data_IF_328370933917
#
_entry.id   IF_328370933917
#
_cell.length_a   1.000
_cell.length_b   1.000
_cell.length_c   1.000
_cell.angle_alpha   90.00
_cell.angle_beta   90.00
_cell.angle_gamma   90.00
#
_symmetry.space_group_name_H-M   'P 1'
#
loop_
_entity.id
_entity.type
_entity.pdbx_description
1 polymer ?
#
# COMPACT_ATOMS: atom_id res chain seq x y z
N UNK A 1 -52.66 3.35 5.56
CA UNK A 1 -53.10 4.34 6.42
C UNK A 1 -52.80 2.75 8.00
N UNK A 2 -52.10 3.06 8.89
CA UNK A 2 -52.39 3.00 10.10
C UNK A 2 -53.20 1.45 11.02
N UNK A 3 -52.41 0.83 11.23
CA UNK A 3 -51.88 0.97 12.83
C UNK A 3 -53.06 -0.89 13.07
N UNK A 4 -53.22 -1.89 14.18
CA UNK A 4 -52.86 -1.56 15.31
C UNK A 4 -52.67 -3.01 16.07
N UNK A 5 -51.71 -4.09 16.50
CA UNK A 5 -51.70 -4.35 18.10
C UNK A 5 -52.62 -5.41 18.11
N UNK A 6 -51.58 -6.66 18.95
CA UNK A 6 -51.38 -6.88 20.13
C UNK A 6 -52.90 -8.04 20.71
N UNK A 7 -52.58 -8.93 21.70
CA UNK A 7 -51.56 -9.31 22.67
C UNK A 7 -51.80 -10.61 23.13
N UNK A 8 -50.92 -11.67 23.12
CA UNK A 8 -49.83 -12.17 24.41
C UNK A 8 -50.80 -12.73 25.44
N UNK A 9 -50.27 -13.97 26.12
CA UNK A 9 -50.40 -14.71 27.39
C UNK A 9 -51.30 -15.45 27.79
N UNK A 10 -50.70 -16.39 28.12
CA UNK A 10 -51.41 -17.86 28.83
C UNK A 10 -50.19 -18.54 29.57
N UNK A 11 -49.38 -19.00 30.58
CA UNK A 11 -48.59 -20.02 30.91
C UNK A 11 -49.44 -20.73 31.79
N UNK A 12 -49.71 -22.45 31.71
CA UNK A 12 -49.65 -23.36 33.06
C UNK A 12 -48.90 -24.40 32.93
N UNK A 13 -48.08 -24.82 33.93
CA UNK A 13 -47.88 -25.92 34.52
C UNK A 13 -48.39 -26.77 35.59
N UNK A 14 -48.04 -27.48 36.21
CA UNK A 14 -48.05 -28.82 36.78
C UNK A 14 -49.01 -29.42 36.53
N UNK A 15 -48.92 -30.82 35.79
CA UNK A 15 -48.49 -32.02 37.51
C UNK A 15 -49.84 -32.93 37.44
N UNK A 16 -50.43 -33.93 37.25
CA UNK A 16 -49.51 -35.82 37.38
C UNK A 16 -50.64 -36.77 36.97
N UNK A 17 -50.45 -37.78 36.65
CA UNK A 17 -50.17 -39.25 37.00
C UNK A 17 -51.12 -40.03 35.98
N UNK A 18 -50.31 -40.87 35.57
CA UNK A 18 -49.99 -42.25 35.20
C UNK A 18 -51.00 -43.04 33.49
N UNK A 19 -50.64 -43.66 32.87
CA UNK A 19 -50.42 -44.81 32.75
C UNK A 19 -50.16 -45.31 31.67
N UNK A 20 -49.22 -46.65 30.97
CA UNK A 20 -49.58 -47.12 29.89
C UNK A 20 -47.75 -46.96 28.99
N UNK A 21 -46.93 -47.85 29.45
CA UNK A 21 -46.00 -48.36 28.35
C UNK A 21 -46.11 -48.35 26.80
N UNK A 22 -45.19 -48.20 25.90
CA UNK A 22 -45.32 -48.29 24.66
C UNK A 22 -43.89 -47.66 23.91
N UNK A 23 -42.73 -49.07 24.05
CA UNK A 23 -41.77 -48.07 23.72
C UNK A 23 -41.82 -48.06 21.81
N UNK A 24 -41.69 -46.75 21.28
CA UNK A 24 -41.40 -46.65 20.43
C UNK A 24 -40.12 -45.65 20.01
N UNK A 25 -38.90 -46.06 19.94
CA UNK A 25 -37.64 -45.29 19.76
C UNK A 25 -38.15 -44.20 18.25
N UNK A 26 -38.41 -43.44 18.42
CA UNK A 26 -38.53 -42.55 17.05
C UNK A 26 -37.25 -41.70 17.02
N UNK A 27 -36.01 -42.26 16.21
CA UNK A 27 -35.69 -40.82 15.96
C UNK A 27 -35.15 -39.94 14.77
N UNK A 28 -35.08 -39.43 15.55
CA UNK A 28 -35.46 -38.15 14.47
C UNK A 28 -34.12 -37.78 13.66
N UNK A 29 -33.78 -37.88 12.61
CA UNK A 29 -32.65 -37.37 11.95
C UNK A 29 -32.01 -36.23 12.84
N UNK A 30 -30.98 -36.10 13.43
CA UNK A 30 -30.32 -34.75 13.66
C UNK A 30 -29.68 -34.89 12.26
N UNK A 31 -30.32 -33.74 11.63
CA UNK A 31 -29.16 -33.09 10.61
C UNK A 31 -28.66 -32.24 11.78
N UNK A 32 -26.99 -32.45 11.55
CA UNK A 32 -26.02 -31.52 12.03
C UNK A 32 -25.52 -30.81 10.84
N UNK A 33 -26.06 -29.48 11.15
CA UNK A 33 -25.33 -28.54 10.48
C UNK A 33 -24.10 -28.44 10.77
N UNK A 34 -23.69 -28.68 10.05
CA UNK A 34 -22.07 -28.92 9.80
C UNK A 34 -21.55 -27.02 10.12
N UNK A 35 -21.65 -26.56 11.10
CA UNK A 35 -21.21 -24.86 11.15
C UNK A 35 -20.24 -24.62 10.69
N UNK A 36 -20.03 -24.41 9.28
CA UNK A 36 -18.44 -23.66 8.30
C UNK A 36 -18.14 -22.64 9.68
N UNK A 37 -17.68 -22.87 10.29
CA UNK A 37 -16.72 -21.66 11.03
C UNK A 37 -16.01 -21.57 9.98
N UNK A 38 -15.89 -20.68 8.73
CA UNK A 38 -14.70 -20.18 7.98
C UNK A 38 -13.83 -19.12 9.27
N UNK A 39 -12.69 -20.31 9.46
CA UNK A 39 -11.99 -19.84 9.99
C UNK A 39 -10.77 -18.96 9.60
N UNK A 40 -11.33 -17.88 9.12
CA UNK A 40 -10.18 -17.11 8.73
C UNK A 40 -8.99 -16.72 9.52
N UNK A 41 -8.24 -17.65 8.79
CA UNK A 41 -7.04 -18.12 9.29
C UNK A 41 -6.01 -16.43 9.80
N UNK A 42 -6.05 -16.01 11.04
CA UNK A 42 -5.85 -14.93 11.29
C UNK A 42 -4.15 -14.54 11.73
N UNK A 43 -3.16 -14.31 10.42
CA UNK A 43 -2.13 -14.34 10.87
C UNK A 43 -1.34 -13.76 12.26
N UNK A 44 -1.08 -14.45 13.64
CA UNK A 44 -1.09 -13.88 14.61
C UNK A 44 0.44 -13.30 14.32
N UNK A 45 0.85 -12.55 13.85
CA UNK A 45 1.45 -11.00 13.68
C UNK A 45 2.63 -10.62 15.17
N UNK A 46 3.68 -11.21 15.77
CA UNK A 46 4.00 -10.86 16.54
C UNK A 46 4.77 -9.32 16.45
N UNK A 47 4.07 -8.32 15.96
CA UNK A 47 4.50 -7.09 15.86
C UNK A 47 3.32 -5.83 16.42
N UNK A 48 3.14 -4.56 16.63
CA UNK A 48 2.55 -3.67 17.05
C UNK A 48 1.21 -3.57 15.87
N UNK A 49 2.05 -3.39 14.75
CA UNK A 49 1.24 -2.75 13.31
C UNK A 49 2.05 -4.13 12.00
N UNK A 50 1.19 -3.56 11.45
CA UNK A 50 1.55 -4.55 9.89
C UNK A 50 0.37 -4.64 8.56
N UNK A 51 0.81 -4.05 7.48
CA UNK A 51 -0.34 -4.32 6.60
C UNK A 51 0.40 -5.14 5.38
N UNK A 52 -0.06 -6.00 4.41
CA UNK A 52 0.28 -6.24 3.21
C UNK A 52 -0.58 -5.96 1.98
N UNK A 53 0.15 -5.19 1.32
CA UNK A 53 -0.56 -5.00 -0.31
C UNK A 53 -0.32 -4.74 -1.37
N UNK A 54 -1.39 -5.10 -2.20
CA UNK A 54 -0.48 -5.65 -4.20
C UNK A 54 0.11 -3.91 -4.10
N UNK A 55 1.60 -4.18 -4.85
CA UNK A 55 2.10 -2.80 -5.01
C UNK A 55 1.42 -1.95 -6.36
N UNK A 56 0.63 -2.57 -7.16
CA UNK A 56 -0.05 -2.08 -8.65
C UNK A 56 -1.35 -0.88 -8.12
N UNK A 57 -2.51 -2.12 -7.34
CA UNK A 57 -3.83 -1.50 -7.14
C UNK A 57 -3.55 -0.62 -5.76
N UNK A 58 -2.78 -1.26 -4.84
CA UNK A 58 -2.70 -1.00 -3.41
C UNK A 58 -4.23 -1.68 -2.58
N UNK A 59 -4.37 -2.54 -3.37
CA UNK A 59 -5.38 -3.73 -2.95
C UNK A 59 -4.61 -4.37 -1.25
N UNK A 60 -5.92 -4.07 0.12
CA UNK A 60 -5.19 -4.63 1.18
C UNK A 60 -5.13 -6.00 1.50
N UNK A 61 -4.30 -6.62 1.93
CA UNK A 61 -4.60 -8.31 1.96
C UNK A 61 -4.21 -8.76 2.71
N UNK A 62 -3.88 -8.20 4.09
CA UNK A 62 -3.25 -8.42 5.65
C UNK A 62 -3.46 -7.15 6.08
N UNK A 63 -4.18 -6.51 7.28
CA UNK A 63 -3.74 -5.55 7.98
C UNK A 63 -3.96 -5.75 9.67
N UNK A 64 -3.30 -5.23 9.84
CA UNK A 64 -3.52 -4.68 12.08
C UNK A 64 -2.78 -3.92 12.05
N UNK A 65 -3.75 -2.84 12.94
CA UNK A 65 -3.72 -1.58 13.21
C UNK A 65 -2.68 -0.85 12.01
N UNK A 66 -2.84 -0.73 11.00
CA UNK A 66 -2.45 -0.40 9.48
C UNK A 66 -2.65 1.39 9.62
N UNK A 67 -3.38 1.71 10.11
CA UNK A 67 -3.98 2.94 10.62
C UNK A 67 -3.36 3.97 11.69
N UNK A 68 -2.52 2.85 12.78
CA UNK A 68 -2.23 3.03 14.04
C UNK A 68 -0.39 4.08 13.79
N UNK A 69 -0.07 5.35 14.42
CA UNK A 69 0.91 5.81 13.95
C UNK A 69 2.13 5.41 14.95
N UNK A 70 3.43 4.76 14.15
CA UNK A 70 4.14 4.74 15.01
C UNK A 70 5.86 5.05 14.78
N UNK A 71 6.78 5.36 15.45
CA UNK A 71 7.82 5.25 15.20
C UNK A 71 8.43 4.73 14.19
N UNK A 72 9.18 5.30 13.18
CA UNK A 72 9.48 4.58 12.21
C UNK A 72 10.96 4.41 11.22
N UNK A 73 11.65 4.96 11.88
CA UNK A 73 13.47 5.05 12.12
C UNK A 73 13.78 5.24 10.99
N UNK A 74 14.77 4.69 10.32
CA UNK A 74 15.67 4.51 9.08
C UNK A 74 14.89 3.77 7.81
N UNK A 75 13.28 3.16 8.14
CA UNK A 75 12.56 3.63 7.01
C UNK A 75 11.57 4.96 6.21
N UNK A 76 12.17 6.04 6.93
CA UNK A 76 11.99 7.55 6.55
C UNK A 76 13.11 7.54 4.96
N UNK A 77 13.88 7.11 5.01
CA UNK A 77 15.04 7.14 4.06
C UNK A 77 14.36 7.05 2.62
N UNK A 78 13.32 5.59 2.66
CA UNK A 78 12.28 5.94 1.51
C UNK A 78 11.53 7.25 1.19
N UNK A 79 10.90 8.00 1.89
CA UNK A 79 10.61 9.23 1.55
C UNK A 79 11.48 10.19 1.08
N UNK A 80 12.82 10.24 1.67
CA UNK A 80 13.70 10.59 1.44
C UNK A 80 14.50 10.44 -0.03
N UNK A 81 14.58 9.10 -0.66
CA UNK A 81 15.21 8.43 -1.64
C UNK A 81 13.73 8.97 -2.58
N UNK A 82 12.43 9.03 -2.11
CA UNK A 82 11.94 9.34 -3.38
C UNK A 82 11.78 10.73 -3.97
N UNK A 83 12.51 11.47 -3.02
CA UNK A 83 12.22 12.96 -3.07
C UNK A 83 13.83 13.19 -4.01
N UNK A 84 14.99 12.15 -3.39
CA UNK A 84 16.10 12.31 -4.27
C UNK A 84 15.78 11.64 -5.82
N UNK A 85 15.36 10.74 -6.12
CA UNK A 85 14.90 10.72 -7.16
C UNK A 85 14.13 11.41 -8.17
N UNK A 86 13.21 12.08 -7.67
CA UNK A 86 12.62 13.13 -8.39
C UNK A 86 12.99 14.00 -8.84
N UNK A 87 14.35 14.61 -7.80
CA UNK A 87 15.48 14.94 -8.12
C UNK A 87 16.29 15.26 -9.25
N UNK A 88 16.44 14.34 -9.45
CA UNK A 88 16.98 13.32 -10.47
C UNK A 88 16.18 13.31 -11.85
N UNK A 89 15.72 12.83 -11.53
CA UNK A 89 14.33 12.57 -12.96
C UNK A 89 14.02 13.79 -13.88
N UNK A 90 13.79 15.18 -12.70
CA UNK A 90 13.60 16.20 -12.98
C UNK A 90 14.86 16.91 -13.55
N UNK A 91 15.95 16.63 -13.61
CA UNK A 91 17.58 17.02 -13.84
C UNK A 91 18.07 17.92 -12.62
N UNK A 92 17.32 17.87 -12.08
CA UNK A 92 18.10 19.30 -10.92
C UNK A 92 18.93 18.40 -9.90
N UNK A 93 19.31 17.23 -10.26
CA UNK A 93 20.32 16.24 -9.19
C UNK A 93 21.06 15.47 -10.15
N UNK A 94 22.55 14.98 -10.26
CA UNK A 94 22.92 14.26 -11.61
C UNK A 94 23.82 13.30 -10.43
N UNK A 95 23.23 11.68 -11.28
CA UNK A 95 24.21 10.64 -10.15
C UNK A 95 25.71 10.92 -10.46
N UNK A 96 26.26 11.60 -10.92
CA UNK A 96 28.08 11.90 -11.19
C UNK A 96 28.42 13.38 -10.50
N UNK A 97 27.26 13.96 -9.63
CA UNK A 97 27.47 15.16 -9.35
C UNK A 97 27.76 14.64 -8.15
N UNK A 98 28.95 15.43 -7.60
CA UNK A 98 29.42 15.33 -6.06
C UNK A 98 29.00 16.35 -5.05
N UNK A 99 28.78 16.24 -3.67
CA UNK A 99 28.21 16.55 -2.71
C UNK A 99 29.03 16.60 -1.72
N UNK A 100 29.81 18.15 -1.00
CA UNK A 100 31.08 17.89 -0.27
C UNK A 100 29.71 18.13 0.67
N UNK A 101 30.68 17.40 1.45
CA UNK A 101 29.95 17.12 3.24
C UNK A 101 30.23 18.37 4.12
N UNK A 102 29.58 18.66 4.32
CA UNK A 102 29.35 19.69 5.55
C UNK A 102 29.89 19.17 7.32
N UNK A 103 30.17 19.62 7.97
CA UNK A 103 30.52 19.64 8.91
C UNK A 103 29.08 19.08 10.14
N UNK A 104 28.08 19.13 9.98
CA UNK A 104 27.48 18.19 11.15
C UNK A 104 26.90 17.09 10.19
N UNK A 105 27.23 16.84 9.41
CA UNK A 105 26.41 15.86 8.81
C UNK A 105 28.05 14.55 8.97
N UNK A 106 29.35 15.13 8.53
CA UNK A 106 30.22 14.49 8.85
C UNK A 106 30.25 13.86 10.81
N UNK A 107 29.73 14.58 11.18
CA UNK A 107 29.67 14.68 12.33
C UNK A 107 28.88 13.43 13.17
N UNK A 108 27.57 13.59 12.60
CA UNK A 108 26.62 12.22 12.16
C UNK A 108 27.16 11.02 12.03
N UNK A 109 27.84 10.94 10.71
CA UNK A 109 28.41 9.62 10.05
C UNK A 109 29.81 9.18 10.83
N UNK A 110 30.52 10.26 11.38
CA UNK A 110 31.50 9.50 12.42
C UNK A 110 31.01 8.87 13.62
N UNK A 111 29.41 8.86 14.05
CA UNK A 111 29.06 8.24 15.03
C UNK A 111 29.02 6.55 15.01
N UNK A 112 29.44 5.78 15.33
CA UNK A 112 29.60 4.25 15.47
C UNK A 112 28.39 3.85 15.76
N UNK A 113 28.01 4.24 16.64
CA UNK A 113 26.57 3.94 17.14
C UNK A 113 25.79 3.88 16.45
N UNK A 114 25.28 4.48 15.03
CA UNK A 114 24.49 5.06 14.12
C UNK A 114 24.92 3.53 12.90
N UNK A 115 23.86 3.78 12.15
CA UNK A 115 24.42 3.08 10.42
C UNK A 115 24.88 3.96 9.61
N UNK A 116 26.09 3.95 9.23
CA UNK A 116 26.76 5.46 8.68
C UNK A 116 27.98 4.37 7.56
N UNK A 117 28.34 5.20 6.83
CA UNK A 117 29.64 5.05 5.82
C UNK A 117 30.39 6.39 6.72
N UNK A 118 32.01 5.84 6.71
CA UNK A 118 32.52 7.49 7.05
C UNK A 118 32.63 8.13 5.75
N UNK A 119 31.99 9.82 6.28
CA UNK A 119 31.97 10.79 5.46
C UNK A 119 32.77 11.84 6.25
N UNK A 120 33.84 12.74 5.53
CA UNK A 120 34.65 13.44 5.91
C UNK A 120 34.03 14.80 5.46
N UNK A 121 34.35 15.78 6.37
CA UNK A 121 34.01 17.16 6.26
C UNK A 121 34.68 17.68 5.28
N UNK A 122 34.36 18.88 4.24
CA UNK A 122 35.14 18.80 3.01
C UNK A 122 35.11 18.15 2.00
N UNK A 123 35.11 17.31 2.30
CA UNK A 123 35.35 15.75 1.03
C UNK A 123 33.80 15.85 0.12
N UNK A 124 33.47 15.83 -0.85
CA UNK A 124 33.11 15.67 -1.72
C UNK A 124 32.46 13.77 -2.42
N UNK A 125 31.57 13.70 -2.07
CA UNK A 125 31.32 12.29 -2.78
C UNK A 125 30.09 11.78 -3.90
N UNK A 126 29.95 11.52 -4.78
CA UNK A 126 28.87 11.42 -5.59
C UNK A 126 27.81 10.68 -5.08
N UNK A 127 26.46 11.50 -6.01
CA UNK A 127 25.27 11.26 -5.17
C UNK A 127 25.30 9.54 -5.32
N UNK A 128 25.58 8.72 -6.59
CA UNK A 128 25.28 7.45 -6.70
C UNK A 128 26.11 6.81 -5.56
N UNK A 129 27.05 6.89 -5.02
CA UNK A 129 27.68 6.55 -3.82
C UNK A 129 26.81 6.94 -2.43
N UNK A 130 26.31 7.76 -2.34
CA UNK A 130 25.55 8.55 -1.07
C UNK A 130 24.31 7.49 -1.41
N UNK A 131 23.46 7.35 -2.39
CA UNK A 131 22.22 6.67 -2.68
C UNK A 131 22.63 5.04 -2.15
N UNK A 132 23.72 4.63 -2.20
CA UNK A 132 24.01 3.06 -2.56
C UNK A 132 24.16 2.96 -0.94
N UNK A 133 25.04 3.84 -0.67
CA UNK A 133 25.34 3.74 0.84
C UNK A 133 23.87 3.85 1.67
N UNK A 134 22.71 4.60 1.05
CA UNK A 134 21.25 5.04 2.36
C UNK A 134 20.68 4.07 1.85
N UNK A 135 20.24 2.79 1.09
CA UNK A 135 19.79 2.08 0.69
C UNK A 135 20.25 0.42 1.08
N UNK A 136 21.71 0.44 0.75
CA UNK A 136 22.33 -0.68 1.35
C UNK A 136 22.50 -1.15 2.74
N UNK A 137 23.55 0.11 3.10
CA UNK A 137 23.63 0.40 4.57
C UNK A 137 23.24 1.04 5.49
N UNK A 138 21.75 1.81 5.35
CA UNK A 138 21.34 2.58 5.80
C UNK A 138 22.14 3.91 6.54
N UNK A 139 23.14 4.17 5.65
CA UNK A 139 23.74 5.29 6.16
C UNK A 139 23.33 6.66 6.28
N UNK A 140 23.08 7.32 7.57
CA UNK A 140 22.38 8.42 7.85
C UNK A 140 23.25 9.72 7.44
N UNK A 141 24.07 10.06 7.39
CA UNK A 141 24.98 11.13 6.95
C UNK A 141 24.54 11.39 5.00
N UNK A 142 24.91 9.68 4.83
CA UNK A 142 24.67 10.03 3.09
C UNK A 142 23.33 10.78 2.98
N UNK A 143 22.40 10.12 3.65
CA UNK A 143 20.90 10.37 2.83
C UNK A 143 20.56 12.29 3.66
N UNK A 144 21.14 12.29 4.84
CA UNK A 144 21.02 14.33 5.08
C UNK A 144 21.43 15.23 3.86
N UNK A 145 23.00 14.30 3.41
CA UNK A 145 23.81 14.78 2.30
C UNK A 145 22.56 15.33 1.26
N UNK A 146 22.35 13.88 0.82
CA UNK A 146 21.43 13.79 -0.61
C UNK A 146 19.98 15.19 -0.20
N UNK A 147 19.76 14.74 1.25
CA UNK A 147 18.15 16.13 1.16
C UNK A 147 18.58 17.51 1.57
N UNK A 148 20.04 17.76 1.77
CA UNK A 148 20.55 18.95 1.38
C UNK A 148 20.69 19.97 -0.05
N UNK A 149 20.85 18.70 -0.34
CA UNK A 149 21.98 19.04 -1.81
C UNK A 149 20.25 19.15 -3.11
N UNK A 150 19.48 18.28 -2.31
CA UNK A 150 17.89 18.32 -2.88
C UNK A 150 16.95 20.02 -3.12
N UNK A 151 17.28 20.45 -1.30
CA UNK A 151 16.53 21.07 -0.86
C UNK A 151 17.22 22.36 -0.75
N UNK A 152 18.87 22.30 -0.72
CA UNK A 152 19.18 23.80 -0.10
C UNK A 152 19.95 23.47 1.19
N UNK A 153 18.87 23.24 2.22
CA UNK A 153 18.89 22.71 3.81
C UNK A 153 18.18 21.70 3.99
N UNK A 154 18.81 20.96 5.28
CA UNK A 154 18.12 19.69 5.97
C UNK A 154 16.61 20.61 6.11
N UNK A 155 16.35 21.14 6.66
CA UNK A 155 15.62 21.73 7.26
C UNK A 155 14.35 22.39 5.77
N UNK A 156 15.00 23.05 4.72
CA UNK A 156 14.29 22.87 3.69
C UNK A 156 13.36 21.59 2.95
N UNK A 157 14.84 20.55 2.94
CA UNK A 157 14.19 19.37 2.82
C UNK A 157 12.92 18.62 3.89
N UNK A 158 13.04 18.87 4.94
CA UNK A 158 11.95 18.39 5.53
C UNK A 158 10.67 18.94 4.81
N UNK A 159 10.66 20.59 4.90
CA UNK A 159 9.44 20.48 4.41
C UNK A 159 8.91 20.58 2.89
N UNK A 160 9.98 20.04 1.88
CA UNK A 160 9.37 19.39 0.91
C UNK A 160 9.05 17.85 1.20
N UNK A 161 9.57 17.01 2.14
CA UNK A 161 9.05 15.45 2.68
C UNK A 161 7.69 15.60 3.57
N UNK A 162 7.03 16.73 4.45
CA UNK A 162 6.01 17.21 4.60
C UNK A 162 5.20 17.36 3.73
N UNK A 163 5.45 18.15 2.53
CA UNK A 163 4.70 18.28 1.42
C UNK A 163 4.26 17.16 0.44
N UNK A 164 5.25 16.21 0.15
CA UNK A 164 5.56 14.37 -0.38
C UNK A 164 4.47 13.82 0.59
N UNK A 165 4.62 13.43 1.74
CA UNK A 165 3.83 13.00 2.07
C UNK A 165 2.29 13.23 2.43
N UNK A 166 1.99 14.90 2.44
CA UNK A 166 0.45 15.32 2.57
C UNK A 166 0.06 14.89 0.83
N UNK A 167 0.94 15.01 -0.12
CA UNK A 167 0.56 14.37 -1.58
C UNK A 167 0.04 13.03 -1.58
N UNK A 168 0.73 12.10 -1.14
CA UNK A 168 0.54 10.80 -1.14
C UNK A 168 -0.67 10.59 -0.07
N UNK A 169 -0.89 11.43 0.72
CA UNK A 169 -2.56 11.37 1.46
C UNK A 169 -1.86 10.71 3.17
N UNK A 170 -0.40 10.71 3.17
CA UNK A 170 0.38 10.47 4.59
C UNK A 170 -0.18 11.82 5.40
N UNK A 171 -1.76 12.30 6.20
CA UNK A 171 -1.59 13.73 6.34
C UNK A 171 -1.60 13.59 7.76
N UNK A 172 -1.07 12.32 8.35
CA UNK A 172 -0.91 12.67 10.16
C UNK A 172 0.55 12.29 10.42
N UNK A 173 1.55 12.26 8.92
CA UNK A 173 2.80 11.76 9.72
C UNK A 173 3.63 12.81 10.05
N UNK A 174 4.33 12.69 11.24
CA UNK A 174 5.40 13.72 11.37
C UNK A 174 6.95 12.97 11.25
N UNK A 175 7.69 14.30 10.88
CA UNK A 175 8.79 14.09 9.96
C UNK A 175 9.36 15.63 10.24
N UNK A 176 10.65 14.60 10.60
CA UNK A 176 12.14 15.96 11.66
C UNK A 176 13.36 15.76 10.77
N UNK A 177 13.69 14.91 10.01
CA UNK A 177 14.77 14.60 9.53
C UNK A 177 14.43 13.63 8.37
N UNK A 178 15.97 13.39 7.50
CA UNK A 178 15.71 12.63 5.79
C UNK A 178 16.15 11.13 6.71
N UNK A 179 16.80 11.38 7.38
CA UNK A 179 17.19 9.43 8.44
C UNK A 179 16.36 9.07 8.50
N UNK A 180 15.74 9.44 10.15
CA UNK A 180 14.72 8.97 10.83
C UNK A 180 15.31 8.67 12.21
N UNK A 181 16.54 9.93 12.35
CA UNK A 181 17.07 9.74 13.90
C UNK A 181 16.09 10.23 14.87
N UNK A 182 16.53 10.22 16.10
CA UNK A 182 15.77 10.96 16.64
C UNK A 182 16.34 12.58 16.83
N UNK A 183 15.87 13.43 17.65
CA UNK A 183 16.47 15.01 17.54
C UNK A 183 17.65 14.96 18.35
N UNK A 184 17.89 14.47 19.15
CA UNK A 184 19.41 14.35 19.51
C UNK A 184 20.56 13.95 19.05
N UNK A 185 19.98 12.52 18.47
CA UNK A 185 20.75 12.22 17.46
C UNK A 185 21.76 12.12 15.95
N UNK A 186 20.82 13.46 15.43
CA UNK A 186 21.04 14.57 14.85
C UNK A 186 21.62 15.78 14.90
N UNK A 187 21.91 15.98 16.00
CA UNK A 187 22.45 17.47 16.59
C UNK A 187 21.88 18.68 16.13
N UNK A 188 23.04 19.13 15.32
CA UNK A 188 23.22 20.75 14.90
C UNK A 188 21.89 20.77 13.34
N UNK A 189 21.66 19.17 12.99
CA UNK A 189 20.40 19.78 11.88
C UNK A 189 18.99 19.28 12.59
N UNK A 190 18.98 18.78 14.13
CA UNK A 190 18.03 18.73 14.35
C UNK A 190 17.08 20.34 14.69
N UNK A 191 15.96 20.41 15.39
CA UNK A 191 14.86 21.68 16.28
C UNK A 191 15.28 21.74 17.59
N UNK A 192 15.99 22.90 17.79
CA UNK A 192 16.19 23.10 19.18
C UNK A 192 15.19 23.55 20.10
N UNK A 193 14.27 23.77 19.57
CA UNK A 193 12.44 23.55 20.42
C UNK A 193 11.65 22.17 20.40
N UNK A 194 12.65 20.89 19.97
CA UNK A 194 11.89 19.93 20.15
C UNK A 194 13.05 18.78 20.90
N UNK A 195 12.18 18.33 22.12
CA UNK A 195 12.59 17.04 23.22
C UNK A 195 14.01 16.30 21.82
N UNK A 196 14.73 16.10 22.63
CA UNK A 196 15.90 14.89 22.42
C UNK A 196 15.52 13.76 21.71
N UNK A 197 14.06 12.98 22.49
CA UNK A 197 13.72 11.65 21.70
C UNK A 197 12.74 12.01 20.26
N UNK A 198 12.38 12.99 19.69
CA UNK A 198 11.54 13.05 18.93
C UNK A 198 12.27 12.97 17.34
N UNK A 199 11.29 11.84 17.13
CA UNK A 199 11.72 11.16 16.07
C UNK A 199 10.57 10.85 14.87
N UNK A 200 10.71 10.53 13.36
CA UNK A 200 9.67 10.41 12.38
C UNK A 200 8.81 8.84 13.06
N UNK A 201 7.34 9.26 12.62
CA UNK A 201 6.19 8.73 12.76
C UNK A 201 5.70 8.58 11.79
N UNK A 202 4.89 7.60 11.38
CA UNK A 202 3.57 7.55 10.87
C UNK A 202 2.82 5.88 10.92
N UNK A 203 1.55 5.94 9.75
CA UNK A 203 1.66 4.57 9.67
C UNK A 203 1.67 3.18 9.26
N UNK A 204 1.32 2.13 8.96
CA UNK A 204 1.84 0.82 8.33
C UNK A 204 1.37 1.21 7.01
N UNK A 205 0.16 1.75 6.79
CA UNK A 205 -0.77 2.47 6.01
C UNK A 205 0.08 3.38 5.05
N UNK A 206 0.28 4.32 5.74
CA UNK A 206 1.02 5.57 5.25
C UNK A 206 2.89 5.12 4.65
N UNK A 207 3.40 4.03 5.16
CA UNK A 207 4.33 3.36 4.98
C UNK A 207 3.63 2.81 3.38
N UNK A 208 2.99 2.33 3.46
CA UNK A 208 2.38 1.02 2.26
C UNK A 208 2.32 2.21 0.93
N UNK A 209 1.44 3.46 1.42
CA UNK A 209 1.29 4.59 0.37
C UNK A 209 2.68 4.72 -0.41
N UNK A 210 3.47 5.24 0.48
CA UNK A 210 4.71 5.62 -0.18
C UNK A 210 5.86 4.03 -0.74
N UNK A 211 5.23 3.32 -0.42
CA UNK A 211 6.19 2.28 -0.84
C UNK A 211 5.30 1.81 -2.34
N UNK A 212 4.12 1.99 -2.67
CA UNK A 212 3.34 1.94 -3.70
C UNK A 212 3.75 2.93 -4.39
N UNK A 213 3.85 4.15 -4.14
CA UNK A 213 4.16 5.13 -5.27
C UNK A 213 5.45 5.41 -5.77
N UNK A 214 6.29 5.07 -4.44
CA UNK A 214 7.96 4.80 -4.78
C UNK A 214 8.63 3.73 -5.97
N UNK A 215 7.68 2.51 -6.02
CA UNK A 215 7.52 1.16 -6.72
C UNK A 215 6.88 1.88 -8.57
N UNK A 216 5.73 2.51 -7.88
CA UNK A 216 5.04 2.95 -9.16
C UNK A 216 5.96 3.71 -10.48
N UNK A 217 6.59 4.69 -9.57
CA UNK A 217 7.40 5.74 -10.39
C UNK A 217 8.71 5.38 -10.69
N UNK A 218 9.37 4.95 -9.85
CA UNK A 218 10.88 4.74 -10.06
C UNK A 218 11.08 3.35 -9.43
N UNK A 219 10.60 2.26 -10.03
CA UNK A 219 10.90 0.67 -10.11
C UNK A 219 12.66 0.44 -9.91
N UNK A 220 13.05 1.25 -10.33
CA UNK A 220 14.48 1.11 -11.01
C UNK A 220 15.50 1.41 -9.46
N UNK A 221 14.64 1.51 -8.34
CA UNK A 221 15.31 1.60 -6.85
C UNK A 221 15.64 0.18 -6.28
N UNK A 222 14.65 -0.93 -7.17
CA UNK A 222 14.60 -2.12 -6.76
C UNK A 222 16.48 -2.61 -7.13
N UNK A 223 16.97 -2.11 -8.38
CA UNK A 223 18.15 -2.61 -8.76
C UNK A 223 19.32 -2.05 -7.68
N UNK A 224 18.77 -1.44 -6.35
CA UNK A 224 20.22 -1.18 -5.51
C UNK A 224 19.52 -1.51 -4.32
N UNK A 225 18.23 -1.89 -4.12
CA UNK A 225 18.08 -2.40 -2.53
C UNK A 225 18.00 -3.69 -2.82
N UNK A 226 17.97 -4.61 -3.75
CA UNK A 226 18.70 -5.89 -4.25
C UNK A 226 19.85 -6.23 -3.77
N UNK A 227 21.19 -5.24 -4.14
CA UNK A 227 22.39 -5.64 -3.57
C UNK A 227 22.92 -6.04 -2.24
N UNK A 228 23.19 -7.53 -1.81
CA UNK A 228 23.38 -8.14 -0.98
C UNK A 228 24.45 -7.14 -0.23
N UNK A 229 25.77 -7.29 -0.86
CA UNK A 229 27.24 -6.76 -0.36
C UNK A 229 27.59 -5.37 -1.74
N UNK A 230 28.24 -4.69 -1.25
CA UNK A 230 28.71 -3.56 -1.87
C UNK A 230 30.04 -2.34 -1.39
N UNK A 231 30.91 -2.20 -1.74
CA UNK A 231 31.99 -1.16 -1.54
C UNK A 231 31.25 -0.12 -1.56
N UNK A 232 31.55 0.48 -0.47
CA UNK A 232 31.37 2.37 -0.31
C UNK A 232 33.13 2.49 -0.47
N UNK A 233 33.12 3.54 -1.63
CA UNK A 233 35.00 4.05 -1.92
C UNK A 233 35.66 3.21 -1.57
N UNK A 234 35.83 1.82 -2.40
CA UNK A 234 37.00 1.04 -2.40
C UNK A 234 37.97 1.76 -3.23
N UNK A 235 39.53 0.98 -2.48
CA UNK A 235 40.22 1.40 -2.95
C UNK A 235 40.60 2.67 -2.25
N UNK A 236 39.96 3.52 -1.22
CA UNK A 236 40.62 4.68 -0.32
C UNK A 236 40.41 4.92 1.07
N UNK A 237 40.99 5.46 1.64
CA UNK A 237 40.86 5.55 3.15
C UNK A 237 39.08 5.32 4.24
N UNK A 238 38.24 5.69 2.78
CA UNK A 238 37.35 6.26 3.46
C UNK A 238 36.27 4.59 2.63
N UNK A 239 37.04 3.58 2.89
CA UNK A 239 36.59 2.03 2.16
C UNK A 239 35.80 1.71 3.50
N UNK A 240 34.42 1.17 2.87
CA UNK A 240 33.59 0.46 3.66
C UNK A 240 32.98 -0.60 2.98
N UNK A 241 32.92 -2.03 3.42
CA UNK A 241 32.33 -3.39 3.01
C UNK A 241 30.95 -3.18 3.41
N UNK A 242 29.78 -2.70 2.88
CA UNK A 242 28.56 -2.60 2.88
C UNK A 242 27.97 -3.73 2.60
N UNK A 243 27.16 -4.25 3.88
CA UNK A 243 26.03 -5.63 3.81
C UNK A 243 24.90 -5.44 4.06
N UNK A 244 23.84 -5.43 3.36
CA UNK A 244 23.24 -4.96 3.54
C UNK A 244 22.19 -5.41 4.37
N UNK A 245 21.37 -4.84 5.00
CA UNK A 245 20.41 -4.59 6.35
C UNK A 245 19.21 -5.54 6.08
N UNK A 246 18.81 -5.42 4.67
CA UNK A 246 17.99 -6.67 4.20
C UNK A 246 18.22 -7.83 4.48
N UNK A 247 17.96 -8.41 5.28
CA UNK A 247 18.41 -10.30 5.42
C UNK A 247 17.93 -11.26 4.65
N UNK A 248 16.39 -10.53 3.82
CA UNK A 248 15.48 -11.29 3.53
C UNK A 248 16.03 -11.38 2.03
N UNK A 249 16.97 -10.69 1.73
CA UNK A 249 17.70 -10.82 -0.09
C UNK A 249 18.31 -12.57 0.22
N UNK A 250 18.09 -12.91 -1.22
CA UNK A 250 18.40 -14.03 -2.13
C UNK A 250 20.16 -14.30 -1.46
N UNK A 251 20.06 -15.69 -0.57
CA UNK A 251 21.35 -16.23 -0.14
C UNK A 251 22.03 -15.18 1.41
N UNK A 252 20.97 -14.35 2.17
CA UNK A 252 21.33 -13.61 3.62
C UNK A 252 20.73 -14.81 4.17
N UNK A 253 20.89 -14.47 5.91
CA UNK A 253 20.82 -15.00 6.90
C UNK A 253 18.93 -15.28 6.99
N UNK A 254 18.02 -14.34 6.89
CA UNK A 254 17.12 -14.25 6.84
C UNK A 254 16.15 -14.77 5.61
N UNK A 255 17.12 -15.29 4.52
CA UNK A 255 16.58 -15.32 3.29
C UNK A 255 15.42 -17.01 3.38
N UNK A 256 14.46 -16.61 2.44
CA UNK A 256 13.34 -17.29 2.17
C UNK A 256 13.18 -18.26 0.66
N UNK A 257 13.52 -19.34 0.21
CA UNK A 257 13.47 -19.67 -1.40
C UNK A 257 12.37 -19.74 -1.76
N UNK A 258 11.40 -19.32 -1.70
CA UNK A 258 9.73 -19.47 -1.24
C UNK A 258 9.50 -17.93 -1.52
N UNK A 259 10.62 -17.19 -1.40
CA UNK A 259 9.99 -15.45 -1.32
C UNK A 259 10.83 -14.63 -2.28
N UNK A 260 10.73 -14.14 -3.35
CA UNK A 260 11.52 -13.67 -4.13
C UNK A 260 11.68 -11.68 -3.60
N UNK A 261 12.39 -11.85 -2.02
CA UNK A 261 12.33 -10.48 -1.93
C UNK A 261 13.54 -10.04 -2.70
N UNK A 262 13.00 -8.54 -2.90
CA UNK A 262 14.59 -7.66 -3.40
C UNK A 262 14.44 -6.32 -2.71
N UNK A 263 13.46 -5.76 -2.02
CA UNK A 263 13.75 -4.80 -0.96
C UNK A 263 12.72 -5.01 0.31
N UNK A 264 12.50 -3.81 0.92
CA UNK A 264 13.14 -2.43 0.30
C UNK A 264 13.80 -2.25 1.86
N UNK A 265 13.20 -1.77 3.25
CA UNK A 265 14.01 -1.04 4.01
C UNK A 265 13.60 -1.37 5.34
N UNK A 266 14.51 -1.46 6.30
CA UNK A 266 15.14 -1.96 7.61
C UNK A 266 14.94 -0.46 8.13
N UNK A 267 14.17 -0.38 10.12
CA UNK A 267 14.42 0.57 10.31
C UNK A 267 14.17 0.17 12.12
N UNK A 268 15.24 0.68 12.53
CA UNK A 268 15.31 0.80 14.28
C UNK A 268 15.34 1.73 14.96
N UNK A 269 14.80 1.95 16.19
CA UNK A 269 15.21 2.70 17.38
C UNK A 269 14.70 2.58 18.56
N UNK A 270 15.04 2.78 19.82
CA UNK A 270 14.68 2.38 20.71
C UNK A 270 13.01 2.32 21.18
N UNK A 271 11.97 3.45 20.21
CA UNK A 271 11.12 3.49 20.41
C UNK A 271 10.47 2.94 18.89
N UNK A 272 10.91 2.68 17.98
CA UNK A 272 10.30 2.31 16.74
C UNK A 272 10.54 0.85 16.88
N UNK A 273 11.34 0.17 18.11
CA UNK A 273 11.49 -1.10 18.13
C UNK A 273 12.09 -1.77 16.27
N UNK A 274 11.72 -2.89 16.05
CA UNK A 274 12.25 -3.63 14.63
C UNK A 274 11.35 -3.28 14.06
N UNK A 275 11.27 -2.35 12.79
CA UNK A 275 10.60 -2.39 11.48
C UNK A 275 11.32 -2.87 10.46
N UNK A 276 10.19 -3.34 9.47
CA UNK A 276 10.84 -3.44 8.24
C UNK A 276 9.94 -3.76 6.97
N UNK A 277 10.19 -2.58 5.45
CA UNK A 277 8.81 -2.66 4.45
C UNK A 277 9.82 -3.36 4.05
N UNK A 278 9.24 -4.96 3.36
CA UNK A 278 9.77 -5.83 2.35
C UNK A 278 8.79 -5.69 1.06
N UNK A 279 9.26 -5.93 0.10
CA UNK A 279 8.59 -6.38 -1.34
C UNK A 279 9.03 -7.79 -1.79
N UNK A 280 8.28 -8.44 -2.22
CA UNK A 280 8.43 -9.85 -3.21
C UNK A 280 7.45 -9.66 -4.44
N UNK A 281 8.10 -9.95 -5.58
CA UNK A 281 7.26 -11.17 -6.39
C UNK A 281 7.14 -12.27 -6.91
N UNK A 282 6.22 -12.88 -7.45
CA UNK A 282 5.67 -13.96 -8.29
C UNK A 282 5.16 -14.12 -9.30
N UNK A 283 6.38 -14.21 -10.17
CA UNK A 283 5.68 -14.12 -11.66
C UNK A 283 4.69 -12.70 -11.86
N UNK A 284 4.97 -11.72 -11.36
CA UNK A 284 4.08 -10.56 -11.71
C UNK A 284 3.21 -9.73 -10.76
N UNK A 285 3.51 -10.69 -9.47
CA UNK A 285 2.41 -10.54 -8.56
C UNK A 285 3.12 -10.07 -7.39
N UNK A 286 3.53 -8.58 -7.31
CA UNK A 286 4.42 -8.17 -6.86
C UNK A 286 3.25 -7.97 -4.73
N UNK A 287 3.88 -7.70 -4.32
CA UNK A 287 3.17 -7.60 -2.77
C UNK A 287 4.08 -6.68 -2.12
N UNK A 288 3.89 -5.44 -1.25
CA UNK A 288 4.65 -5.02 -0.24
C UNK A 288 3.64 -5.00 1.11
N UNK A 289 4.73 -5.32 1.80
CA UNK A 289 4.84 -5.59 3.56
C UNK A 289 5.38 -4.74 4.10
N UNK A 290 4.61 -4.08 5.34
CA UNK A 290 5.12 -3.28 6.05
C UNK A 290 5.15 -3.92 7.54
N UNK A 291 5.90 -3.96 8.23
CA UNK A 291 5.72 -4.78 9.77
C UNK A 291 6.62 -3.64 10.62
N UNK A 292 5.85 -2.78 11.43
CA UNK A 292 5.92 -1.69 12.75
C UNK A 292 6.06 -2.27 14.12
N UNK A 293 7.30 -1.98 14.96
CA UNK A 293 7.73 -2.98 16.36
C UNK A 293 7.55 -4.35 16.68
N UNK A 294 8.36 -4.78 15.41
CA UNK A 294 8.51 -6.31 16.00
C UNK A 294 9.54 -6.15 17.29
N UNK A 295 9.82 -7.12 18.00
CA UNK A 295 10.56 -7.22 19.39
C UNK A 295 12.33 -6.89 18.07
N UNK A 296 13.01 -6.55 19.29
CA UNK A 296 14.39 -6.34 19.09
C UNK A 296 14.93 -6.54 20.19
N UNK A 297 15.47 -7.94 20.91
CA UNK A 297 16.65 -7.74 21.82
C UNK A 297 18.00 -7.51 21.65
N UNK A 298 18.23 -7.58 20.18
CA UNK A 298 19.79 -7.36 19.88
C UNK A 298 19.58 -6.95 18.60
N UNK A 299 21.01 -6.43 17.99
CA UNK A 299 21.04 -6.11 15.97
C UNK A 299 20.83 -7.47 15.23
N UNK A 300 21.20 -8.43 16.05
CA UNK A 300 21.22 -10.07 14.90
C UNK A 300 19.78 -10.62 15.46
N UNK A 301 18.77 -10.20 16.06
CA UNK A 301 17.21 -10.27 16.16
C UNK A 301 16.59 -10.66 15.07
N UNK A 302 15.88 -11.70 14.72
CA UNK A 302 15.29 -11.90 13.17
C UNK A 302 13.88 -11.70 12.98
N UNK A 303 13.32 -10.58 14.34
CA UNK A 303 12.17 -10.99 14.64
C UNK A 303 11.11 -9.95 13.74
N UNK A 304 11.53 -8.98 13.18
CA UNK A 304 10.67 -8.53 11.77
C UNK A 304 11.04 -9.38 10.43
N UNK A 305 11.55 -9.83 10.06
CA UNK A 305 12.36 -10.63 9.23
C UNK A 305 11.16 -11.89 9.37
N UNK A 306 11.23 -12.45 9.65
CA UNK A 306 10.22 -13.87 10.52
C UNK A 306 8.81 -13.10 10.51
N UNK A 307 8.26 -12.01 11.05
CA UNK A 307 6.81 -11.42 11.12
C UNK A 307 6.82 -10.92 9.43
N UNK A 308 7.72 -10.58 9.14
CA UNK A 308 7.54 -10.42 7.27
C UNK A 308 6.89 -11.60 6.73
N UNK A 309 7.99 -12.72 6.40
CA UNK A 309 7.72 -13.73 6.10
C UNK A 309 6.74 -14.36 6.61
N UNK A 310 5.73 -14.30 7.67
CA UNK A 310 5.03 -14.80 8.06
C UNK A 310 3.53 -14.43 6.98
N UNK A 311 3.52 -12.90 7.22
CA UNK A 311 2.99 -12.15 6.35
C UNK A 311 2.68 -12.22 4.78
N UNK A 312 3.86 -11.90 4.43
CA UNK A 312 4.33 -12.66 2.40
C UNK A 312 3.79 -14.45 2.48
N UNK A 313 3.81 -15.35 3.10
CA UNK A 313 3.70 -16.23 3.03
C UNK A 313 1.90 -16.34 3.10
N UNK A 314 1.52 -15.85 4.42
CA UNK A 314 0.09 -15.66 4.64
C UNK A 314 -0.67 -15.16 2.98
N UNK A 315 -0.41 -14.48 2.37
CA UNK A 315 -0.88 -13.62 1.03
C UNK A 315 -0.79 -14.80 0.13
N UNK A 316 0.39 -15.38 -0.56
CA UNK A 316 1.38 -15.80 -1.32
C UNK A 316 -0.25 -17.76 -1.37
N UNK A 317 -0.02 -18.15 0.00
CA UNK A 317 -1.00 -19.76 0.37
C UNK A 317 -2.48 -19.04 0.52
N UNK A 318 -3.02 -18.34 0.27
CA UNK A 318 -4.27 -17.65 1.05
C UNK A 318 -4.96 -16.96 -0.28
N UNK A 319 -4.11 -16.26 -1.32
CA UNK A 319 -4.90 -15.67 -2.39
C UNK A 319 -4.37 -15.97 -3.33
N UNK A 320 -4.91 -16.11 -4.70
CA UNK A 320 -5.00 -15.91 -6.11
C UNK A 320 -5.25 -14.77 -6.93
N UNK A 321 -4.45 -14.48 -8.10
CA UNK A 321 -4.85 -13.43 -8.74
C UNK A 321 -5.73 -13.81 -9.97
N UNK A 322 -6.76 -12.79 -10.24
CA UNK A 322 -7.83 -12.82 -11.47
C UNK A 322 -7.42 -11.75 -12.44
N UNK A 323 -6.85 -11.92 -13.32
CA UNK A 323 -6.96 -11.29 -14.68
C UNK A 323 -8.47 -10.33 -15.27
N UNK A 324 -8.85 -9.49 -14.89
CA UNK A 324 -10.17 -8.85 -15.96
C UNK A 324 -8.92 -8.17 -17.21
N UNK A 325 -9.35 -8.89 -18.20
CA UNK A 325 -9.07 -8.13 -19.46
C UNK A 325 -9.41 -6.82 -19.73
N UNK A 326 -8.78 -6.67 -20.30
CA UNK A 326 -9.18 -5.01 -21.69
C UNK A 326 -9.88 -5.58 -22.52
N UNK A 327 -11.21 -5.29 -22.89
CA UNK A 327 -12.34 -5.57 -23.76
C UNK A 327 -13.68 -6.49 -22.50
N UNK A 328 -13.20 -6.97 -21.63
CA UNK A 328 -14.07 -7.98 -20.53
C UNK A 328 -14.74 -7.20 -19.97
N UNK A 329 -15.97 -7.31 -20.09
CA UNK A 329 -17.54 -6.49 -19.14
C UNK A 329 -17.30 -6.91 -17.66
N UNK A 330 -17.59 -6.31 -16.71
CA UNK A 330 -17.74 -6.27 -15.32
C UNK A 330 -18.85 -5.87 -14.69
N UNK A 331 -19.48 -7.22 -13.80
CA UNK A 331 -20.68 -6.74 -13.17
C UNK A 331 -20.98 -5.53 -12.71
N UNK A 332 -22.49 -5.05 -12.92
CA UNK A 332 -23.05 -3.67 -12.31
C UNK A 332 -21.96 -2.60 -13.06
N UNK A 333 -21.25 -3.01 -14.53
CA UNK A 333 -20.91 -1.91 -15.30
C UNK A 333 -20.63 -2.61 -16.60
N UNK A 334 -22.07 -3.57 -16.85
CA UNK A 334 -21.83 -3.78 -18.41
C UNK A 334 -22.41 -3.04 -18.98
N UNK A 335 -23.41 -2.53 -19.14
CA UNK A 335 -24.05 -0.81 -19.80
C UNK A 335 -24.54 0.47 -19.22
N UNK A 336 -24.23 0.79 -19.32
CA UNK A 336 -24.79 2.54 -19.06
C UNK A 336 -25.86 3.34 -19.90
N UNK A 337 -26.40 4.13 -18.98
CA UNK A 337 -27.67 4.64 -19.45
C UNK A 337 -27.19 5.82 -20.38
N UNK A 338 -28.42 6.04 -21.70
CA UNK A 338 -27.67 6.63 -22.47
C UNK A 338 -28.16 8.07 -22.40
N UNK A 339 -27.85 9.41 -22.69
CA UNK A 339 -29.26 10.61 -23.29
C UNK A 339 -28.88 10.82 -24.35
N UNK A 340 -29.75 11.65 -25.31
CA UNK A 340 -30.51 11.92 -26.43
C UNK A 340 -29.87 10.75 -27.79
N UNK A 341 -29.37 9.51 -26.86
CA UNK A 341 -29.18 8.29 -27.97
C UNK A 341 -30.15 8.05 -28.48
N UNK A 342 -30.09 7.03 -29.58
CA UNK A 342 -30.82 6.01 -30.37
C UNK A 342 -31.50 5.27 -29.32
N UNK A 343 -30.60 4.10 -29.02
CA UNK A 343 -30.64 3.27 -28.22
C UNK A 343 -30.82 4.23 -26.44
N UNK A 344 -31.32 3.30 -25.82
CA UNK A 344 -31.69 3.64 -23.98
C UNK A 344 -30.42 3.26 -23.12
N UNK A 345 -29.01 2.70 -24.13
CA UNK A 345 -28.58 2.14 -23.07
C UNK A 345 -27.38 2.05 -24.20
N UNK A 346 -25.24 2.00 -23.52
CA UNK A 346 -24.65 1.68 -24.56
C UNK A 346 -23.89 0.43 -24.06
N UNK A 347 -23.28 -0.29 -24.80
CA UNK A 347 -22.74 -1.53 -24.22
C UNK A 347 -21.17 -1.10 -23.54
N UNK A 348 -20.80 -1.51 -22.05
CA UNK A 348 -19.02 -0.94 -21.83
C UNK A 348 -18.74 -2.21 -21.64
N UNK A 349 -17.08 -1.85 -21.39
CA UNK A 349 -16.42 -3.00 -21.44
C UNK A 349 -14.78 -2.08 -20.59
N UNK A 350 -13.79 -2.78 -19.83
CA UNK A 350 -12.59 -2.25 -18.78
C UNK A 350 -11.98 -1.76 -20.38
N UNK A 351 -11.35 -0.99 -20.51
CA UNK A 351 -10.08 0.18 -21.27
C UNK A 351 -8.73 -0.37 -21.24
N UNK A 352 -8.70 -1.17 -19.78
CA UNK A 352 -7.35 -1.62 -19.49
C UNK A 352 -7.73 -3.08 -18.66
N UNK A 353 -6.40 -3.94 -18.56
CA UNK A 353 -6.60 -5.23 -18.16
C UNK A 353 -6.16 -4.95 -16.20
N UNK A 354 -7.38 -5.46 -15.53
CA UNK A 354 -7.41 -5.05 -14.00
C UNK A 354 -6.94 -6.49 -13.20
N UNK A 355 -5.99 -6.58 -12.61
CA UNK A 355 -5.78 -7.82 -11.71
C UNK A 355 -5.80 -7.46 -10.54
N UNK A 356 -7.01 -8.39 -10.03
CA UNK A 356 -6.68 -7.82 -8.07
C UNK A 356 -6.56 -9.72 -7.71
N UNK A 357 -6.07 -9.31 -6.47
CA UNK A 357 -6.06 -10.52 -6.06
C UNK A 357 -7.74 -11.04 -5.45
N UNK A 358 -7.70 -12.01 -4.83
CA UNK A 358 -8.82 -12.80 -4.71
C UNK A 358 -8.36 -14.15 -3.41
N UNK A 359 -9.14 -14.21 -2.25
CA UNK A 359 -8.89 -15.36 -1.29
C UNK A 359 -9.31 -16.80 -2.21
N UNK A 360 -8.14 -17.46 -2.02
CA UNK A 360 -8.45 -18.91 -2.72
C UNK A 360 -9.79 -19.69 -2.86
N UNK A 361 -10.71 -19.43 -1.56
CA UNK A 361 -12.01 -19.74 -1.81
C UNK A 361 -13.28 -19.04 -2.64
N UNK A 362 -12.49 -18.08 -2.83
CA UNK A 362 -13.42 -16.73 -3.74
C UNK A 362 -13.52 -17.36 -5.40
N UNK A 363 -14.33 -16.60 -6.10
CA UNK A 363 -14.47 -16.92 -7.32
C UNK A 363 -14.25 -15.32 -8.04
N UNK A 364 -13.93 -15.48 -9.28
CA UNK A 364 -13.67 -14.29 -10.42
C UNK A 364 -15.09 -13.40 -9.97
N UNK A 365 -16.44 -13.98 -10.20
CA UNK A 365 -17.54 -13.21 -10.28
C UNK A 365 -17.72 -12.33 -8.85
N UNK A 366 -16.81 -12.57 -7.73
CA UNK A 366 -17.72 -11.52 -6.80
C UNK A 366 -16.37 -10.07 -7.47
N UNK A 367 -16.53 -9.24 -8.34
CA UNK A 367 -16.15 -8.49 -8.96
C UNK A 367 -17.12 -7.84 -9.38
N UNK A 368 -17.37 -6.76 -8.82
CA UNK A 368 -18.70 -5.97 -9.00
C UNK A 368 -18.18 -4.03 -9.45
N UNK A 369 -18.96 -3.11 -10.01
CA UNK A 369 -18.56 -2.26 -10.08
C UNK A 369 -19.83 -1.46 -10.60
N UNK A 370 -19.36 0.03 -9.89
CA UNK A 370 -19.78 1.28 -9.97
C UNK A 370 -19.26 2.18 -11.18
N UNK A 371 -20.22 2.26 -12.30
CA UNK A 371 -20.01 3.59 -13.23
C UNK A 371 -20.01 4.98 -12.80
N UNK A 372 -18.38 5.22 -13.17
CA UNK A 372 -18.52 6.87 -13.15
C UNK A 372 -17.98 7.71 -14.28
N UNK A 373 -19.32 8.26 -14.73
CA UNK A 373 -18.95 8.57 -16.57
C UNK A 373 -18.24 9.85 -16.34
N UNK A 374 -17.46 10.33 -17.27
CA UNK A 374 -16.99 11.98 -17.24
C UNK A 374 -17.78 12.99 -17.48
N UNK A 375 -18.00 13.71 -16.40
CA UNK A 375 -18.59 15.24 -16.92
C UNK A 375 -18.89 15.59 -18.21
N UNK A 376 -17.49 15.64 -18.67
CA UNK A 376 -17.91 16.33 -20.60
C UNK A 376 -18.75 15.22 -21.37
N UNK A 377 -18.70 14.17 -20.84
CA UNK A 377 -19.60 12.96 -21.99
C UNK A 377 -20.90 12.93 -20.91
N UNK A 378 -21.34 13.34 -20.03
CA UNK A 378 -22.56 12.91 -19.38
C UNK A 378 -23.34 14.12 -19.32
N UNK A 379 -25.03 13.87 -19.57
CA UNK A 379 -26.24 14.40 -19.47
C UNK A 379 -26.73 14.06 -18.87
N UNK A 380 -27.82 14.83 -17.46
CA UNK A 380 -28.53 14.17 -16.36
C UNK A 380 -27.94 12.94 -16.09
N UNK A 381 -27.18 12.28 -15.83
CA UNK A 381 -26.03 11.29 -15.08
C UNK A 381 -26.26 10.27 -16.23
N UNK A 382 -26.45 10.45 -17.38
CA UNK A 382 -26.47 9.62 -18.44
C UNK A 382 -25.24 9.53 -19.55
N UNK A 383 -25.22 9.04 -20.04
CA UNK A 383 -24.02 8.95 -21.36
C UNK A 383 -24.85 10.04 -22.45
N UNK A 384 -23.71 11.18 -23.03
CA UNK A 384 -24.61 11.84 -23.79
C UNK A 384 -24.05 11.46 -25.36
N UNK A 385 -24.87 11.46 -26.32
CA UNK A 385 -24.57 11.18 -27.61
C UNK A 385 -24.88 12.41 -28.41
N UNK A 386 -23.58 12.29 -29.25
CA UNK A 386 -23.01 10.85 -29.82
C UNK A 386 -21.09 10.32 -29.42
N UNK A 387 -20.85 9.30 -29.15
CA UNK A 387 -19.90 8.96 -28.53
C UNK A 387 -19.41 7.70 -29.86
N UNK A 388 -18.04 7.55 -29.83
CA UNK A 388 -17.21 7.00 -30.86
C UNK A 388 -17.19 5.26 -30.21
N UNK A 389 -16.85 4.31 -30.98
CA UNK A 389 -16.49 3.12 -30.50
C UNK A 389 -15.81 3.03 -30.07
N UNK A 390 -14.65 2.50 -28.86
CA UNK A 390 -13.96 2.41 -27.93
C UNK A 390 -13.44 3.50 -27.37
N UNK A 391 -14.53 4.63 -27.27
CA UNK A 391 -13.73 6.03 -26.82
C UNK A 391 -14.08 5.89 -24.46
N UNK A 392 -12.55 6.32 -24.06
CA UNK A 392 -13.10 5.68 -23.07
C UNK A 392 -13.63 6.48 -22.06
N UNK A 393 -15.18 6.55 -21.84
CA UNK A 393 -16.35 7.31 -21.21
C UNK A 393 -16.17 7.86 -19.62
N UNK A 394 -15.31 6.93 -18.99
CA UNK A 394 -15.26 7.15 -17.57
C UNK A 394 -14.38 6.18 -16.76
N UNK A 395 -14.92 5.63 -15.66
CA UNK A 395 -14.11 4.83 -14.80
C UNK A 395 -15.33 3.39 -14.41
N UNK A 396 -14.87 2.22 -14.31
CA UNK A 396 -15.27 1.32 -13.17
C UNK A 396 -15.06 1.70 -11.60
N UNK A 397 -15.57 1.54 -11.23
CA UNK A 397 -15.33 1.41 -9.27
C UNK A 397 -15.18 0.12 -8.87
N UNK A 398 -14.15 -0.70 -9.13
CA UNK A 398 -14.41 -1.91 -8.97
C UNK A 398 -14.05 -2.34 -7.59
N UNK A 399 -15.44 -3.21 -6.95
CA UNK A 399 -14.92 -3.91 -5.41
C UNK A 399 -15.51 -5.38 -5.73
N UNK A 400 -14.38 -5.92 -4.55
CA UNK A 400 -14.69 -7.24 -4.54
C UNK A 400 -15.37 -7.71 -3.30
N UNK A 401 -16.99 -8.23 -3.62
CA UNK A 401 -17.62 -9.29 -2.81
C UNK A 401 -17.09 -9.64 -1.79
N UNK A 402 -17.48 -9.54 -0.34
CA UNK A 402 -16.21 -10.29 0.70
C UNK A 402 -15.14 -9.52 1.10
N UNK A 403 -14.65 -8.56 0.70
CA UNK A 403 -13.57 -7.88 0.51
C UNK A 403 -13.93 -6.46 2.01
N UNK A 404 -13.11 -6.77 3.53
CA UNK A 404 -13.44 -6.00 4.11
C UNK A 404 -12.57 -4.79 3.75
N UNK A 405 -10.98 -5.30 3.69
CA UNK A 405 -10.25 -4.50 3.74
C UNK A 405 -10.31 -3.49 2.83
N UNK A 406 -10.34 -3.37 1.69
CA UNK A 406 -10.45 -2.52 0.50
C UNK A 406 -8.56 -2.20 0.24
N UNK A 407 -8.72 -0.81 -0.20
CA UNK A 407 -7.83 -0.60 -0.84
C UNK A 407 -6.98 0.50 -0.04
N UNK A 408 -5.88 0.93 -0.50
CA UNK A 408 -5.33 2.15 0.21
C UNK A 408 -5.58 3.34 0.29
N UNK A 409 -5.75 4.08 1.12
CA UNK A 409 -6.84 5.78 1.34
C UNK A 409 -8.22 5.16 1.47
N UNK A 410 -8.28 4.54 2.39
CA UNK A 410 -10.19 4.10 2.65
C UNK A 410 -10.58 3.78 1.81
N UNK A 411 -10.18 3.31 0.53
CA UNK A 411 -11.31 3.35 -0.64
C UNK A 411 -11.55 1.88 -0.53
N UNK A 412 -12.97 1.50 -0.62
CA UNK A 412 -13.41 -0.10 -1.00
C UNK A 412 -13.18 -0.23 -2.43
N UNK A 413 -12.91 0.40 -3.32
CA UNK A 413 -12.94 0.75 -4.89
C UNK A 413 -11.68 1.27 -5.88
N UNK A 414 -10.93 0.02 -6.38
CA UNK A 414 -10.22 0.77 -7.33
C UNK A 414 -10.96 1.19 -8.75
N UNK A 415 -10.31 2.43 -9.07
CA UNK A 415 -10.66 2.62 -10.42
C UNK A 415 -9.88 2.11 -11.40
N UNK A 416 -10.80 1.64 -12.30
CA UNK A 416 -9.83 1.36 -14.24
C UNK A 416 -10.73 1.47 -15.31
N UNK A 417 -10.30 2.54 -15.75
CA UNK A 417 -11.11 3.24 -17.43
C UNK A 417 -11.95 2.44 -17.71
N UNK A 418 -13.07 2.74 -18.25
CA UNK A 418 -14.05 2.35 -18.79
C UNK A 418 -14.63 2.89 -20.05
N UNK A 419 -14.97 2.21 -21.35
CA UNK A 419 -14.84 2.53 -22.90
C UNK A 419 -16.58 2.00 -23.22
N UNK A 420 -16.56 2.53 -24.22
CA UNK A 420 -17.91 1.89 -25.33
C UNK A 420 -17.44 0.60 -26.05
N UNK A 421 -18.44 -0.22 -26.52
CA UNK A 421 -18.45 -1.55 -27.05
C UNK A 421 -18.36 -0.96 -28.55
N UNK A 422 -19.30 0.03 -28.86
CA UNK A 422 -19.75 0.08 -30.43
C UNK A 422 -20.24 2.05 -29.86
N UNK A 423 -20.95 2.33 -31.13
CA UNK A 423 -20.83 3.66 -31.24
C UNK A 423 -21.93 3.79 -30.74
N UNK A 424 -22.73 5.19 -30.03
CA UNK A 424 -23.68 5.25 -29.74
C UNK A 424 -24.01 6.75 -30.15
N UNK A 425 -24.68 6.43 -30.96
CA UNK A 425 -25.59 7.50 -32.33
C UNK A 425 -26.26 8.09 -31.63
N UNK A 426 -26.86 9.46 -31.86
CA UNK A 426 -27.69 10.58 -31.72
C UNK A 426 -28.73 10.15 -32.41
N UNK A 427 -30.48 10.20 -31.56
CA UNK A 427 -31.07 9.79 -32.10
C UNK A 427 -32.10 11.12 -32.77
N UNK A 428 -32.65 10.50 -34.14
CA UNK A 428 -33.12 11.68 -34.88
C UNK A 428 -34.20 12.87 -33.73
N UNK A 429 -34.44 14.01 -34.96
CA UNK A 429 -34.87 15.34 -33.89
C UNK A 429 -36.31 14.73 -33.23
N UNK A 430 -37.20 13.96 -33.94
CA UNK A 430 -38.47 13.72 -33.63
C UNK A 430 -38.55 13.11 -32.43
N UNK A 431 -37.45 11.64 -32.34
CA UNK A 431 -37.50 10.97 -31.06
C UNK A 431 -36.90 11.97 -29.91
N UNK A 432 -36.19 12.70 -29.85
CA UNK A 432 -35.88 13.83 -29.14
C UNK A 432 -36.60 14.92 -28.34
N UNK A 433 -37.19 15.17 -29.15
CA UNK A 433 -38.72 16.13 -29.20
C UNK A 433 -39.51 15.52 -28.34
N UNK A 434 -40.07 14.50 -28.92
CA UNK A 434 -40.86 13.16 -28.04
C UNK A 434 -40.91 13.02 -26.59
N UNK A 435 -39.26 12.53 -26.16
CA UNK A 435 -39.06 12.09 -25.51
C UNK A 435 -38.90 13.14 -24.43
N UNK A 436 -38.60 14.26 -24.83
CA UNK A 436 -38.49 15.87 -23.60
C UNK A 436 -39.86 16.30 -23.39
N UNK A 437 -40.89 16.11 -24.29
CA UNK A 437 -42.43 16.38 -23.81
C UNK A 437 -43.33 15.21 -22.76
N UNK A 438 -42.52 13.86 -23.45
CA UNK A 438 -42.87 12.54 -21.81
C UNK A 438 -42.15 13.22 -20.60
N UNK A 439 -40.83 13.80 -21.16
CA UNK A 439 -40.06 13.90 -19.67
C UNK A 439 -40.66 15.07 -19.17
N UNK A 440 -41.44 15.55 -19.48
CA UNK A 440 -42.33 17.08 -18.41
C UNK A 440 -43.94 16.64 -18.50
N UNK A 441 -44.65 15.23 -18.00
CA UNK A 441 -45.21 15.13 -17.61
C UNK A 441 -45.01 13.55 -16.69
#
# INVERSE_FOLDING_TARGET
MKRLRKFVVGLVAALMVTTGTLGGSLTLPTVAHAATTSTTQTVNLKAKAGIAVDAKTGQILYEKNGSQALPVASMTKLLSIYLVLDAIHNGKLKWDQKITISKPIAKIAKNTNLSNVPLREGHSYTVKALYQASLIYSANGAIEALGSAVAGSPHAFVTQMRAQAKKLGMTNAKIYNACGLTNKQVGDLGYANLSGKTENAWSAEDQAKLSVALLTKYPEVLQTTKITKMWFQKGTQDATKMENWNWMLKGLSASYSKLHVDGLKTGTSDAAGANFTGTSDHGGNRIITVVLHAAHKSETDPSRFQQTQKMMSYVYNNFKTVTYQAGSQVAGAKTVTTHDAKEKTAKTALAKDLKLWIRNDQVASNATAKVQLKKSLSQKGALEAPVKQNQQIGTANVSLKGDQLGFLGNTKTVKVPLKTTQAVEKANVFVRLWRSIVALF
#
